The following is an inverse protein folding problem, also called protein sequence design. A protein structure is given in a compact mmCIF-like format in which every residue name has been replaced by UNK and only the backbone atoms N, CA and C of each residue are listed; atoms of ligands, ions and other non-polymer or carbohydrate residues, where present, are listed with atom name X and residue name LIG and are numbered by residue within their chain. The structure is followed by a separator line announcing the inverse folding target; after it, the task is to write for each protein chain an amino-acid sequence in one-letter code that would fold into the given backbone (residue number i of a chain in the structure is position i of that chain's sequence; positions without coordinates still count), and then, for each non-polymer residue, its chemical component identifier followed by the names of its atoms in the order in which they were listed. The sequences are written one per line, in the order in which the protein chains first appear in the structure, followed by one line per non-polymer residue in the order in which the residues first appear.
data_IF_017301161081
#
_entry.id   IF_017301161081
#
_cell.length_a   1.000
_cell.length_b   1.000
_cell.length_c   1.000
_cell.angle_alpha   90.00
_cell.angle_beta   90.00
_cell.angle_gamma   90.00
#
_symmetry.space_group_name_H-M   'P 1'
#
loop_
_entity.id
_entity.type
_entity.pdbx_description
1 polymer ?
#
# COMPACT_ATOMS: atom_id res chain seq x y z
N UNK A 1 -37.47 19.83 -7.56
CA UNK A 1 -36.52 18.84 -7.98
C UNK A 1 -36.97 17.51 -6.44
N UNK A 2 -37.97 16.64 -6.94
CA UNK A 2 -38.08 16.23 -5.58
C UNK A 2 -39.06 14.92 -6.48
N UNK A 3 -37.90 13.61 -6.18
CA UNK A 3 -37.85 12.64 -6.89
C UNK A 3 -39.35 11.27 -6.39
N UNK A 4 -40.19 11.93 -6.23
CA UNK A 4 -41.32 11.04 -6.32
C UNK A 4 -41.77 10.12 -5.02
N UNK A 5 -40.58 10.25 -4.19
CA UNK A 5 -40.46 9.39 -2.89
C UNK A 5 -40.77 10.28 -1.65
N UNK A 6 -42.46 9.77 -1.01
CA UNK A 6 -43.11 10.65 0.00
C UNK A 6 -42.11 10.02 1.07
N UNK A 7 -41.26 8.97 1.09
CA UNK A 7 -40.88 8.20 2.75
C UNK A 7 -39.41 8.87 2.42
N UNK A 8 -39.30 9.75 3.43
CA UNK A 8 -37.35 10.42 3.36
C UNK A 8 -36.95 9.10 4.84
N UNK A 9 -36.74 8.05 4.98
CA UNK A 9 -35.99 6.76 5.95
C UNK A 9 -36.54 5.97 6.71
N UNK A 10 -37.75 5.99 6.24
CA UNK A 10 -38.64 4.59 6.94
C UNK A 10 -39.26 4.94 8.44
N UNK A 11 -38.92 6.44 8.58
CA UNK A 11 -39.77 6.79 9.96
C UNK A 11 -41.13 7.60 9.87
N UNK A 12 -41.59 6.93 8.67
CA UNK A 12 -42.95 7.49 8.50
C UNK A 12 -43.22 9.32 8.16
N UNK A 13 -42.19 9.99 8.65
CA UNK A 13 -42.01 11.62 8.33
C UNK A 13 -41.23 11.87 7.69
N UNK A 14 -41.99 12.90 6.61
CA UNK A 14 -41.88 13.96 5.60
C UNK A 14 -40.39 14.47 5.96
N UNK A 15 -39.70 15.03 5.38
CA UNK A 15 -38.29 16.03 5.47
C UNK A 15 -39.22 17.25 5.68
N UNK A 16 -40.06 17.59 5.29
CA UNK A 16 -41.04 19.00 5.40
C UNK A 16 -41.45 19.35 6.32
N UNK A 17 -42.13 18.18 7.28
CA UNK A 17 -42.77 18.24 8.66
C UNK A 17 -42.06 17.96 9.35
N UNK A 18 -40.59 18.55 9.30
CA UNK A 18 -40.00 18.63 10.38
C UNK A 18 -40.22 20.08 11.30
N UNK A 19 -40.39 20.04 12.93
CA UNK A 19 -40.49 21.05 13.24
C UNK A 19 -39.72 22.27 13.26
N UNK A 20 -38.63 22.55 12.41
CA UNK A 20 -37.48 23.54 12.69
C UNK A 20 -37.06 23.07 11.25
N UNK A 21 -36.57 24.57 10.64
CA UNK A 21 -36.17 24.49 9.20
C UNK A 21 -34.22 24.60 9.06
N UNK A 22 -34.29 24.51 9.99
CA UNK A 22 -32.60 24.59 10.61
C UNK A 22 -32.31 22.83 10.60
N UNK A 23 -33.18 21.94 10.73
CA UNK A 23 -32.37 20.51 11.29
C UNK A 23 -32.07 19.83 9.67
N UNK A 24 -30.99 19.26 9.44
CA UNK A 24 -30.25 18.49 9.20
C UNK A 24 -30.10 17.37 9.18
N UNK A 25 -31.51 16.13 8.15
CA UNK A 25 -30.85 14.79 9.20
C UNK A 25 -29.96 14.34 8.55
N UNK A 26 -28.86 13.74 9.06
CA UNK A 26 -27.66 12.79 8.33
C UNK A 26 -28.17 11.39 8.47
N UNK A 27 -27.70 10.88 7.51
CA UNK A 27 -27.73 9.22 7.43
C UNK A 27 -26.47 9.14 7.46
N UNK A 28 -26.01 7.90 8.70
CA UNK A 28 -24.72 7.24 8.78
C UNK A 28 -24.97 6.05 8.35
N UNK A 29 -24.08 5.31 6.43
CA UNK A 29 -24.30 4.18 6.79
C UNK A 29 -23.01 3.59 6.56
N UNK A 30 -23.12 2.28 7.19
CA UNK A 30 -21.53 1.16 7.45
C UNK A 30 -21.97 0.17 6.13
N UNK A 31 -20.94 0.66 5.48
CA UNK A 31 -20.81 -0.35 4.70
C UNK A 31 -19.25 -1.68 4.81
N UNK A 32 -19.84 -2.64 4.48
CA UNK A 32 -18.36 -3.58 5.02
C UNK A 32 -17.84 -3.26 3.77
N UNK A 33 -16.28 -2.77 3.70
CA UNK A 33 -15.62 -3.33 3.00
C UNK A 33 -15.33 -4.34 2.64
N UNK A 34 -14.64 -5.07 1.79
CA UNK A 34 -14.42 -5.96 1.26
C UNK A 34 -13.61 -6.63 2.15
N UNK A 35 -12.54 -7.92 1.99
CA UNK A 35 -11.26 -8.20 2.60
C UNK A 35 -10.44 -7.38 2.20
N UNK A 36 -9.20 -7.00 3.42
CA UNK A 36 -8.31 -5.93 2.76
C UNK A 36 -7.79 -6.92 2.40
N UNK A 37 -6.99 -6.62 0.78
CA UNK A 37 -5.90 -7.60 0.09
C UNK A 37 -4.42 -6.50 0.52
N UNK A 38 -3.90 -7.20 0.92
CA UNK A 38 -2.35 -6.57 1.12
C UNK A 38 -2.22 -6.13 -0.01
N UNK A 39 -1.34 -5.00 0.29
CA UNK A 39 -0.77 -5.12 -1.81
C UNK A 39 0.33 -5.55 -1.48
N UNK A 40 0.95 -6.10 -2.77
CA UNK A 40 1.99 -6.70 -3.31
C UNK A 40 3.37 -5.72 -2.89
N UNK A 41 4.07 -6.23 -2.28
CA UNK A 41 5.71 -6.05 -2.29
C UNK A 41 5.89 -5.40 -3.30
N UNK A 42 6.23 -4.24 -3.67
CA UNK A 42 6.49 -3.10 -5.12
C UNK A 42 8.08 -1.82 -4.98
N UNK A 43 8.99 -2.13 -5.47
CA UNK A 43 9.99 -1.40 -5.72
C UNK A 43 9.59 -0.19 -6.26
N UNK A 44 9.80 0.79 -5.86
CA UNK A 44 9.61 1.78 -6.06
C UNK A 44 10.12 3.17 -6.30
N UNK A 45 11.51 2.83 -5.93
CA UNK A 45 12.62 3.42 -6.78
C UNK A 45 14.11 2.92 -6.41
N UNK A 46 14.85 3.55 -7.27
CA UNK A 46 16.52 2.73 -7.20
C UNK A 46 17.07 4.04 -7.46
N UNK A 47 17.70 4.96 -6.41
CA UNK A 47 18.69 6.07 -6.73
C UNK A 47 19.77 6.20 -6.34
N UNK A 48 20.57 7.03 -7.45
CA UNK A 48 21.80 6.77 -7.20
C UNK A 48 22.01 7.91 -5.79
N UNK A 49 23.12 7.26 -4.30
CA UNK A 49 22.85 8.40 -3.91
C UNK A 49 25.00 8.01 -3.22
N UNK A 50 25.55 8.95 -2.57
CA UNK A 50 26.94 9.15 -2.31
C UNK A 50 27.29 7.62 -1.84
N UNK A 51 27.87 7.16 -2.65
CA UNK A 51 29.01 5.56 -2.18
C UNK A 51 27.90 4.34 -2.91
N UNK A 52 26.96 4.21 -3.98
CA UNK A 52 26.02 3.37 -4.12
C UNK A 52 24.85 3.59 -4.66
N UNK A 53 23.77 3.04 -4.49
CA UNK A 53 22.57 2.77 -4.68
C UNK A 53 21.43 2.87 -3.68
N UNK A 54 20.33 3.96 -3.60
CA UNK A 54 19.36 3.27 -2.47
C UNK A 54 18.38 3.12 -3.55
N UNK A 55 17.70 1.76 -2.50
CA UNK A 55 16.72 0.84 -3.44
C UNK A 55 15.46 1.47 -1.69
N UNK A 56 14.31 1.55 -2.42
CA UNK A 56 13.29 2.16 -1.80
C UNK A 56 11.63 1.07 -1.88
N UNK A 57 11.17 0.49 -1.19
CA UNK A 57 10.08 -0.40 -1.38
C UNK A 57 9.01 0.59 -0.16
N UNK A 58 7.50 -0.38 -0.33
CA UNK A 58 6.53 -0.20 0.73
C UNK A 58 6.63 -1.07 1.60
N UNK A 59 6.41 -0.37 2.83
CA UNK A 59 6.92 -1.15 4.08
C UNK A 59 5.68 -1.82 4.56
N UNK A 60 5.20 -2.86 4.12
CA UNK A 60 3.72 -4.13 4.77
C UNK A 60 3.94 -3.53 6.44
N UNK A 61 2.65 -3.47 7.06
CA UNK A 61 2.40 -3.89 8.62
C UNK A 61 2.99 -4.51 9.02
N UNK A 62 3.19 -5.73 8.80
CA UNK A 62 3.51 -7.50 9.41
C UNK A 62 4.14 -8.37 8.50
N UNK A 63 4.30 -7.68 7.26
CA UNK A 63 5.74 -9.02 6.41
C UNK A 63 7.08 -8.65 6.60
N UNK A 64 7.85 -10.08 7.00
CA UNK A 64 8.84 -9.88 6.51
C UNK A 64 9.12 -9.46 4.96
N UNK A 65 10.09 -8.91 4.61
CA UNK A 65 10.43 -8.64 3.50
C UNK A 65 11.80 -8.90 3.14
N UNK A 66 12.23 -9.71 2.50
CA UNK A 66 14.26 -10.43 1.82
C UNK A 66 14.37 -9.44 0.59
N UNK A 67 15.12 -8.52 0.30
CA UNK A 67 15.45 -8.02 -1.14
C UNK A 67 16.39 -9.15 -1.68
N UNK A 68 16.20 -9.71 -2.62
CA UNK A 68 17.69 -10.33 -3.27
C UNK A 68 17.59 -9.79 -4.81
N UNK A 69 18.81 -10.08 -4.92
CA UNK A 69 19.38 -10.27 -6.27
C UNK A 69 19.78 -11.31 -7.16
N UNK A 70 20.17 -10.94 -8.75
CA UNK A 70 20.48 -11.27 -9.33
C UNK A 70 21.58 -10.92 -10.67
N UNK A 71 22.42 -11.53 -11.41
CA UNK A 71 22.88 -10.89 -12.57
C UNK A 71 22.63 -10.84 -13.47
N UNK A 72 21.22 -11.97 -13.83
CA UNK A 72 20.24 -12.24 -14.89
C UNK A 72 18.48 -12.43 -15.12
N UNK A 73 18.00 -12.12 -15.44
CA UNK A 73 16.68 -11.96 -14.89
C UNK A 73 15.92 -13.06 -15.04
N UNK A 74 16.51 -14.27 -15.91
CA UNK A 74 15.97 -15.24 -16.35
C UNK A 74 16.97 -16.14 -15.60
N UNK A 75 16.81 -16.41 -13.88
CA UNK A 75 17.36 -17.22 -12.96
C UNK A 75 16.90 -18.04 -12.65
N UNK A 76 16.83 -19.17 -12.06
CA UNK A 76 15.76 -19.95 -11.07
C UNK A 76 16.35 -19.31 -9.18
N UNK A 77 17.91 -19.17 -9.27
CA UNK A 77 18.12 -19.14 -7.65
C UNK A 77 18.86 -17.36 -7.84
N UNK A 78 17.57 -16.86 -7.01
CA UNK A 78 18.08 -15.46 -6.56
C UNK A 78 18.96 -15.54 -5.10
N UNK A 79 19.99 -14.28 -4.52
CA UNK A 79 20.94 -14.42 -3.93
C UNK A 79 20.20 -13.50 -2.90
N UNK A 80 19.88 -13.80 -1.47
CA UNK A 80 19.62 -12.38 -0.87
C UNK A 80 20.79 -11.61 -0.59
N UNK A 81 20.27 -10.18 -0.60
CA UNK A 81 21.32 -8.50 -0.59
C UNK A 81 21.82 -8.77 1.10
N UNK A 82 23.02 -8.49 1.09
CA UNK A 82 23.29 -8.53 2.91
C UNK A 82 22.59 -6.78 3.10
N UNK A 83 22.75 -6.84 3.94
CA UNK A 83 22.11 -5.47 4.70
C UNK A 83 20.87 -5.56 5.50
N UNK A 84 20.16 -4.50 6.36
CA UNK A 84 19.28 -4.59 6.84
C UNK A 84 18.78 -2.96 6.45
N UNK A 85 17.33 -3.71 5.87
CA UNK A 85 16.26 -2.07 5.82
C UNK A 85 16.18 -1.53 6.97
N UNK A 86 16.14 -0.08 6.65
CA UNK A 86 15.91 1.10 7.20
C UNK A 86 14.30 1.55 7.23
N UNK A 87 13.50 1.68 8.06
CA UNK A 87 12.09 2.03 8.18
C UNK A 87 11.71 3.06 7.95
N UNK A 88 11.57 3.84 7.24
CA UNK A 88 11.09 5.09 7.20
C UNK A 88 9.39 5.35 7.05
N UNK A 89 8.64 5.55 7.88
CA UNK A 89 7.03 5.85 7.78
C UNK A 89 6.39 4.52 7.11
N UNK A 90 5.74 4.66 6.05
CA UNK A 90 5.89 4.10 5.36
C UNK A 90 6.38 3.16 3.87
N UNK A 91 7.72 3.28 4.06
CA UNK A 91 8.73 2.59 3.41
C UNK A 91 9.75 2.35 3.89
N UNK A 92 10.31 1.63 3.53
CA UNK A 92 11.74 0.72 3.55
C UNK A 92 12.73 1.01 2.47
N UNK A 93 13.97 1.33 3.18
CA UNK A 93 14.92 1.73 2.36
C UNK A 93 16.28 1.20 2.43
N UNK A 94 17.03 0.26 1.47
CA UNK A 94 18.16 -0.54 1.75
C UNK A 94 19.65 0.44 0.73
N UNK A 95 20.46 0.83 1.75
CA UNK A 95 21.78 1.07 0.79
C UNK A 95 22.20 0.02 0.18
N UNK A 96 22.80 0.27 -1.45
CA UNK A 96 23.98 -0.59 -1.86
C UNK A 96 25.14 0.00 -1.81
N UNK A 97 26.56 -0.74 -1.93
CA UNK A 97 27.64 -0.82 -2.48
C UNK A 97 27.63 -0.66 -3.67
N UNK A 98 28.19 0.11 -4.69
CA UNK A 98 28.11 0.48 -5.93
C UNK A 98 29.09 -1.30 -6.44
N UNK A 99 28.40 -1.50 -7.78
CA UNK A 99 28.83 -3.05 -8.16
C UNK A 99 29.71 -2.50 -9.44
N UNK A 100 30.37 -1.71 -9.46
CA UNK A 100 31.12 -1.49 -11.37
C UNK A 100 30.77 -2.33 -12.03
N UNK A 101 30.74 -2.78 -13.11
CA UNK A 101 30.59 -3.10 -14.64
C UNK A 101 29.81 -4.27 -14.62
N UNK A 102 28.58 -4.46 -12.98
CA UNK A 102 27.94 -5.78 -13.28
C UNK A 102 25.98 -5.42 -13.18
N UNK A 103 25.57 -5.39 -14.93
CA UNK A 103 23.94 -5.64 -14.03
C UNK A 103 23.73 -6.64 -13.03
N UNK A 104 22.82 -5.96 -12.81
CA UNK A 104 21.84 -6.17 -11.03
C UNK A 104 20.09 -6.29 -11.45
N UNK A 105 19.87 -7.26 -11.00
CA UNK A 105 17.76 -7.68 -11.11
C UNK A 105 17.57 -7.27 -9.52
N UNK A 106 16.91 -6.92 -9.51
CA UNK A 106 16.21 -7.00 -7.88
C UNK A 106 14.60 -7.03 -7.52
N UNK A 107 14.56 -7.82 -6.66
CA UNK A 107 13.10 -8.86 -6.53
C UNK A 107 13.31 -8.40 -4.83
N UNK A 108 11.26 -8.56 -4.27
CA UNK A 108 10.95 -8.55 -2.68
C UNK A 108 10.51 -9.63 -3.07
N UNK A 109 11.07 -10.60 -1.87
CA UNK A 109 10.31 -11.52 -1.41
C UNK A 109 9.73 -11.61 0.01
N UNK A 110 8.18 -11.83 0.00
CA UNK A 110 7.94 -12.23 1.54
C UNK A 110 8.48 -13.31 2.31
N UNK A 111 8.98 -13.39 3.26
CA UNK A 111 9.30 -14.83 3.99
C UNK A 111 7.94 -15.25 4.66
N UNK A 112 6.78 -14.71 5.12
CA UNK A 112 5.60 -15.41 5.61
C UNK A 112 4.93 -15.69 4.73
N UNK A 113 4.80 -16.15 3.74
CA UNK A 113 4.19 -16.70 2.16
C UNK A 113 5.23 -17.54 2.09
N UNK A 114 4.37 -19.22 1.48
CA UNK A 114 5.35 -20.25 1.09
C UNK A 114 6.15 -20.04 -0.41
#
# INVERSE_FOLDING_TARGET
SDNGQWVFYGDGVRAKDLPYAAWKKCRVDTVRLGGIVEPKPVILAMEAVAGGWQLTWRAPPAADIVVETADRLEVETWTALPGTPVRDGPFFTLTLAASPDRTRFFRLRRTDLP
#
